data_IF_255186815284
#
_entry.id   IF_255186815284
#
_cell.length_a   1.000
_cell.length_b   1.000
_cell.length_c   1.000
_cell.angle_alpha   90.00
_cell.angle_beta   90.00
_cell.angle_gamma   90.00
#
_symmetry.space_group_name_H-M   'P 1'
#
loop_
_entity.id
_entity.type
_entity.pdbx_description
1 polymer ?
#
# COMPACT_ATOMS: atom_id res chain seq x y z
N UNK A 1 -20.86 3.69 -1.38
CA UNK A 1 -20.93 4.21 -0.26
C UNK A 1 -21.21 2.90 0.82
N UNK A 2 -20.60 2.71 1.85
CA UNK A 2 -20.12 2.11 2.78
C UNK A 2 -20.50 2.76 4.33
N UNK A 3 -21.31 1.80 5.45
CA UNK A 3 -21.38 2.07 6.72
C UNK A 3 -20.21 1.40 7.69
N UNK A 4 -19.68 2.10 8.11
CA UNK A 4 -18.50 1.59 9.04
C UNK A 4 -18.89 2.09 10.57
N UNK A 5 -18.41 1.28 11.59
CA UNK A 5 -17.99 1.73 12.65
C UNK A 5 -16.91 2.49 12.74
N UNK A 6 -17.15 3.80 13.27
CA UNK A 6 -16.50 4.84 13.62
C UNK A 6 -16.19 5.36 15.03
N UNK A 7 -15.16 5.12 15.89
CA UNK A 7 -14.26 5.57 17.09
C UNK A 7 -13.83 6.53 17.22
N UNK A 8 -13.49 7.35 18.57
CA UNK A 8 -13.17 8.10 18.51
C UNK A 8 -12.19 7.55 19.90
N UNK A 9 -10.64 7.70 19.94
CA UNK A 9 -9.87 6.81 21.35
C UNK A 9 -8.75 7.62 22.07
N UNK A 10 -7.98 7.30 22.34
CA UNK A 10 -6.82 7.81 22.95
C UNK A 10 -5.90 7.07 23.33
N UNK A 11 -4.77 7.74 23.22
CA UNK A 11 -3.09 6.75 23.30
C UNK A 11 -2.72 7.42 24.61
N UNK A 12 -2.27 6.61 25.47
CA UNK A 12 -2.16 7.60 26.74
C UNK A 12 -0.37 8.03 26.54
N UNK A 13 -0.38 8.97 26.98
CA UNK A 13 1.58 10.21 26.44
C UNK A 13 2.10 10.28 28.00
N UNK A 14 3.18 10.18 27.92
CA UNK A 14 3.90 10.53 29.67
C UNK A 14 3.53 12.36 30.11
N UNK A 15 3.17 12.58 31.09
CA UNK A 15 2.87 13.74 31.54
C UNK A 15 4.31 14.91 31.50
N UNK A 16 5.63 14.44 31.85
CA UNK A 16 6.77 14.99 31.63
C UNK A 16 6.72 15.33 29.99
N UNK A 17 6.40 14.58 28.92
CA UNK A 17 6.44 15.27 27.85
C UNK A 17 5.87 16.08 27.33
N UNK A 18 4.07 16.63 27.78
CA UNK A 18 3.42 17.28 27.78
C UNK A 18 3.58 18.70 28.18
N UNK A 19 4.32 18.23 29.75
CA UNK A 19 4.47 19.57 30.38
C UNK A 19 5.53 20.57 29.95
N UNK A 20 6.61 20.10 29.54
CA UNK A 20 7.57 20.19 28.53
C UNK A 20 7.09 20.82 27.51
N UNK A 21 6.04 20.33 26.83
CA UNK A 21 5.84 21.01 25.38
C UNK A 21 5.27 22.20 25.54
N UNK A 22 3.94 22.06 26.47
CA UNK A 22 3.13 23.28 27.06
C UNK A 22 3.59 24.03 27.77
N UNK A 23 4.44 24.03 28.88
CA UNK A 23 4.92 24.53 29.88
C UNK A 23 3.99 24.69 31.10
N UNK A 24 3.05 23.62 30.91
CA UNK A 24 2.09 23.84 32.03
C UNK A 24 2.24 22.27 32.79
N UNK A 25 1.80 22.81 34.38
CA UNK A 25 2.06 21.35 34.92
C UNK A 25 0.33 20.84 34.99
N UNK A 26 0.75 19.67 35.14
CA UNK A 26 -0.25 18.85 34.37
C UNK A 26 -0.65 17.73 35.77
N UNK A 27 -2.03 17.81 36.47
CA UNK A 27 -2.58 16.89 37.59
C UNK A 27 -3.42 15.20 37.33
N UNK A 28 -3.89 15.73 35.87
CA UNK A 28 -4.61 14.85 35.16
C UNK A 28 -3.96 13.82 34.32
N UNK A 29 -4.78 12.39 34.09
CA UNK A 29 -4.16 11.37 33.27
C UNK A 29 -3.91 12.02 31.65
N UNK A 30 -3.22 11.75 30.74
CA UNK A 30 -2.62 12.90 29.83
C UNK A 30 -2.77 11.56 28.46
N UNK A 31 -3.61 12.20 27.30
CA UNK A 31 -3.64 11.20 26.19
C UNK A 31 -3.50 11.90 24.87
N UNK A 32 -3.42 11.48 24.01
CA UNK A 32 -3.68 12.07 22.47
C UNK A 32 -4.69 11.13 21.76
N UNK A 33 -5.67 11.75 21.44
CA UNK A 33 -6.94 11.70 20.54
C UNK A 33 -6.87 11.33 19.30
N UNK A 34 -7.40 10.29 18.85
CA UNK A 34 -7.36 9.79 17.58
C UNK A 34 -8.62 9.28 16.94
N UNK A 35 -8.97 9.08 15.88
CA UNK A 35 -10.09 9.08 15.18
C UNK A 35 -9.66 7.73 13.99
N UNK A 36 -10.82 6.89 14.12
CA UNK A 36 -10.51 5.92 12.76
C UNK A 36 -12.15 4.94 12.65
N UNK A 37 -11.94 4.69 10.95
CA UNK A 37 -13.43 4.01 10.65
C UNK A 37 -13.10 2.63 10.30
N UNK A 38 -11.91 2.26 10.58
CA UNK A 38 -11.24 1.11 10.75
C UNK A 38 -10.70 0.59 11.66
N UNK A 39 -11.40 0.18 13.26
CA UNK A 39 -10.55 -0.13 13.81
C UNK A 39 -10.11 -1.60 14.46
N UNK A 40 -10.38 -2.48 13.02
CA UNK A 40 -9.49 -3.67 12.45
C UNK A 40 -7.67 -3.44 12.30
N UNK A 41 -7.38 -2.18 11.93
CA UNK A 41 -6.05 -2.06 11.71
C UNK A 41 -5.76 -1.14 13.00
N UNK A 42 -6.48 -1.45 14.36
CA UNK A 42 -5.24 -1.01 15.36
C UNK A 42 -4.24 -2.03 16.07
N UNK A 43 -4.40 -3.07 15.76
CA UNK A 43 -3.19 -4.33 15.86
C UNK A 43 -1.47 -3.94 15.05
N UNK A 44 -2.14 -3.42 13.98
CA UNK A 44 -0.74 -3.09 12.84
C UNK A 44 -0.62 -1.72 13.05
N UNK A 45 -1.05 -0.78 14.28
CA UNK A 45 -0.32 0.52 14.93
C UNK A 45 1.12 0.68 15.25
N UNK A 46 1.84 1.05 14.49
CA UNK A 46 3.28 1.40 15.04
C UNK A 46 3.33 2.99 15.02
N UNK A 47 2.61 3.71 15.12
CA UNK A 47 2.72 5.47 14.58
C UNK A 47 1.28 5.97 15.10
N UNK A 48 1.36 7.53 15.19
CA UNK A 48 0.62 8.25 15.69
C UNK A 48 1.33 9.49 14.30
N UNK A 49 0.51 9.52 13.43
CA UNK A 49 0.80 10.68 12.32
C UNK A 49 0.03 12.11 12.68
N UNK A 50 0.93 13.17 12.30
CA UNK A 50 0.56 14.83 13.42
C UNK A 50 0.93 15.15 11.56
N UNK A 51 0.58 16.42 11.46
CA UNK A 51 1.25 17.59 10.36
C UNK A 51 1.72 18.50 11.77
N UNK A 52 3.20 18.75 11.09
CA UNK A 52 3.79 19.31 11.80
C UNK A 52 3.94 20.98 11.88
N UNK A 53 3.03 21.72 10.80
CA UNK A 53 2.43 22.80 11.04
C UNK A 53 1.26 23.14 12.14
N UNK A 54 0.39 22.41 11.83
CA UNK A 54 -0.67 22.24 12.52
C UNK A 54 -0.40 23.19 14.13
N UNK A 55 -1.29 23.92 14.71
CA UNK A 55 -1.77 24.17 16.00
C UNK A 55 -2.52 22.82 16.93
N UNK A 56 -2.13 22.01 17.59
CA UNK A 56 -2.40 21.71 18.62
C UNK A 56 -3.02 22.12 19.93
N UNK A 57 -3.70 21.60 20.53
CA UNK A 57 -4.35 22.18 21.97
C UNK A 57 -4.17 21.11 22.68
N UNK A 58 -3.81 21.14 23.96
CA UNK A 58 -3.96 20.87 25.49
C UNK A 58 -5.06 21.14 25.87
N UNK A 59 -6.48 20.22 25.98
CA UNK A 59 -7.55 20.22 27.00
C UNK A 59 -7.94 19.57 27.56
N UNK A 60 -8.62 20.43 29.39
CA UNK A 60 -9.12 19.29 30.08
C UNK A 60 -9.94 19.76 29.25
N UNK A 61 -11.10 17.83 29.89
CA UNK A 61 -12.09 17.53 29.62
C UNK A 61 -12.82 16.79 31.44
N UNK A 62 -13.94 16.69 31.13
CA UNK A 62 -14.93 15.46 32.08
C UNK A 62 -15.24 14.52 31.36
N UNK A 63 -14.83 13.11 31.27
CA UNK A 63 -15.09 11.98 30.45
C UNK A 63 -16.03 10.92 31.94
N UNK A 64 -16.82 10.40 31.44
CA UNK A 64 -17.40 9.43 32.51
C UNK A 64 -16.91 9.95 33.84
N UNK A 65 -17.25 11.13 34.63
CA UNK A 65 -17.06 11.55 35.63
C UNK A 65 -15.62 11.73 36.05
N UNK A 66 -14.86 11.45 35.47
CA UNK A 66 -12.90 11.82 35.33
C UNK A 66 -12.58 12.90 34.50
N UNK A 67 -11.94 13.34 35.38
CA UNK A 67 -11.08 14.46 34.69
C UNK A 67 -10.11 14.17 33.75
N UNK A 68 -9.69 14.57 32.20
CA UNK A 68 -8.24 13.86 31.73
C UNK A 68 -8.25 14.68 30.93
N UNK A 69 -6.82 15.28 29.91
CA UNK A 69 -5.84 16.04 29.52
C UNK A 69 -6.07 15.12 27.78
N UNK A 70 -6.24 15.69 26.96
CA UNK A 70 -6.51 15.61 25.10
C UNK A 70 -5.65 16.27 24.50
N UNK A 71 -4.57 16.03 24.14
CA UNK A 71 -3.94 16.57 22.29
C UNK A 71 -5.01 16.61 21.39
N UNK A 72 -5.12 17.25 20.97
CA UNK A 72 -6.16 17.49 19.27
C UNK A 72 -5.87 18.51 18.38
N UNK A 73 -6.13 18.83 17.28
CA UNK A 73 -5.55 20.07 16.46
C UNK A 73 -6.59 20.94 16.74
N UNK A 74 -6.06 22.20 17.06
CA UNK A 74 -6.76 23.08 17.14
C UNK A 74 -8.47 23.19 16.36
N UNK A 75 -8.31 22.78 15.69
CA UNK A 75 -9.01 23.70 14.43
C UNK A 75 -10.40 22.49 14.53
N UNK A 76 -9.99 21.60 15.07
CA UNK A 76 -10.85 20.15 15.00
C UNK A 76 -11.50 19.83 16.63
N UNK A 77 -11.72 20.80 18.12
CA UNK A 77 -11.80 20.42 19.19
C UNK A 77 -13.48 20.37 19.10
N UNK A 78 -13.70 21.94 18.43
CA UNK A 78 -15.40 22.27 18.25
C UNK A 78 -16.11 20.37 17.71
N UNK A 79 -15.68 20.10 16.95
CA UNK A 79 -16.17 18.69 15.87
C UNK A 79 -15.42 17.43 16.60
N UNK A 80 -14.82 17.38 17.23
CA UNK A 80 -14.54 16.37 17.96
C UNK A 80 -15.12 16.17 19.56
N UNK A 81 -15.66 17.35 20.23
CA UNK A 81 -16.07 16.86 21.00
C UNK A 81 -17.63 17.16 21.60
N UNK A 82 -18.39 17.47 20.00
CA UNK A 82 -19.71 17.49 19.90
C UNK A 82 -20.11 15.55 19.41
N UNK A 83 -18.72 15.15 18.32
CA UNK A 83 -18.92 13.65 18.82
C UNK A 83 -18.92 13.14 19.89
N UNK A 84 -18.09 13.36 20.85
CA UNK A 84 -17.55 12.58 21.54
C UNK A 84 -18.46 12.92 22.85
N UNK A 85 -19.54 14.15 22.85
CA UNK A 85 -20.56 14.29 23.59
C UNK A 85 -20.26 15.30 24.71
N UNK A 86 -19.15 15.91 24.79
CA UNK A 86 -18.41 16.88 25.72
C UNK A 86 -19.54 18.83 25.39
N UNK A 87 -19.37 19.10 26.02
CA UNK A 87 -20.11 20.75 25.77
C UNK A 87 -19.02 21.68 26.95
N UNK A 88 -18.42 21.45 27.53
CA UNK A 88 -17.10 21.70 28.49
C UNK A 88 -15.58 21.72 28.19
N UNK A 89 -15.12 22.66 27.93
CA UNK A 89 -13.35 22.11 27.88
C UNK A 89 -12.61 23.24 28.61
N UNK A 90 -11.46 23.31 28.88
CA UNK A 90 -10.59 23.95 29.37
C UNK A 90 -9.09 24.08 28.71
N UNK A 91 -8.95 24.94 27.64
CA UNK A 91 -7.86 24.66 27.21
C UNK A 91 -6.39 25.06 28.09
N UNK A 92 -5.35 24.06 28.40
CA UNK A 92 -4.64 24.34 29.01
C UNK A 92 -2.85 24.88 28.25
N UNK A 93 -3.02 24.67 27.22
CA UNK A 93 -2.36 25.17 26.47
C UNK A 93 -2.39 25.15 24.62
N UNK A 94 -1.54 25.40 23.80
CA UNK A 94 -1.13 25.35 22.67
C UNK A 94 -0.21 25.01 22.18
N UNK A 95 -0.01 24.34 21.01
CA UNK A 95 1.84 24.21 20.49
C UNK A 95 1.71 24.22 18.69
N UNK A 96 2.35 23.96 18.11
CA UNK A 96 2.66 23.89 16.92
C UNK A 96 3.30 22.42 16.61
N UNK A 97 3.13 21.67 16.06
CA UNK A 97 3.08 20.27 15.87
C UNK A 97 4.27 19.45 15.63
N UNK A 98 5.06 20.61 15.17
CA UNK A 98 6.29 19.69 15.64
C UNK A 98 6.99 19.47 16.44
N UNK A 99 6.61 20.17 17.54
CA UNK A 99 6.88 19.38 19.25
C UNK A 99 6.66 18.24 19.46
N UNK A 100 6.01 17.83 18.99
CA UNK A 100 5.55 16.27 19.38
C UNK A 100 6.48 15.26 18.57
N UNK A 101 7.20 15.88 17.41
CA UNK A 101 7.77 14.54 17.15
C UNK A 101 8.92 13.73 17.70
N UNK A 102 9.11 12.66 17.26
CA UNK A 102 9.84 11.28 18.01
C UNK A 102 9.43 11.19 19.77
N UNK A 103 7.98 12.00 20.10
CA UNK A 103 7.69 11.50 21.10
C UNK A 103 6.81 10.11 21.04
N UNK A 104 6.88 9.29 22.40
CA UNK A 104 6.17 8.35 21.99
C UNK A 104 4.63 8.23 22.96
N UNK A 105 3.16 7.80 22.18
CA UNK A 105 1.85 7.55 23.34
C UNK A 105 2.47 6.14 23.53
N UNK A 106 1.75 4.98 24.28
CA UNK A 106 1.32 3.94 24.81
C UNK A 106 0.24 3.56 23.87
N UNK A 107 0.09 2.27 23.48
CA UNK A 107 -0.72 1.60 22.63
C UNK A 107 -1.96 1.65 23.51
N UNK A 108 -3.22 1.65 22.83
CA UNK A 108 -4.50 1.56 23.97
C UNK A 108 -4.70 0.44 24.38
N UNK A 109 -3.85 -1.16 23.88
CA UNK A 109 -4.03 -1.95 24.47
C UNK A 109 -3.23 -3.58 24.56
N UNK A 110 -2.25 -2.48 23.66
CA UNK A 110 -0.79 -3.73 23.28
C UNK A 110 0.22 -3.06 24.05
N UNK A 111 1.24 -3.81 24.28
CA UNK A 111 2.52 -3.48 25.69
C UNK A 111 3.77 -2.83 24.65
N UNK A 112 3.32 -1.78 23.78
CA UNK A 112 3.87 -1.31 23.06
C UNK A 112 4.13 0.33 22.42
N UNK A 113 4.40 0.77 22.03
CA UNK A 113 4.47 2.42 21.77
C UNK A 113 4.37 2.91 20.25
N UNK A 114 3.24 3.68 20.21
CA UNK A 114 3.27 4.51 18.82
C UNK A 114 4.23 5.41 18.77
N UNK A 115 5.04 6.19 17.58
CA UNK A 115 6.01 6.89 17.46
C UNK A 115 4.92 7.86 16.94
N UNK A 116 5.12 9.25 17.29
CA UNK A 116 4.91 10.58 16.61
C UNK A 116 5.81 10.73 15.60
N UNK A 117 5.14 10.72 14.30
CA UNK A 117 5.51 11.02 13.45
C UNK A 117 5.34 12.33 11.96
N UNK A 118 5.46 13.38 11.63
CA UNK A 118 5.18 13.94 10.24
C UNK A 118 4.28 13.08 9.04
N UNK A 119 3.64 13.66 8.67
CA UNK A 119 2.85 13.31 7.37
C UNK A 119 2.24 14.22 7.14
N UNK A 120 2.22 14.71 5.91
CA UNK A 120 1.14 16.07 5.26
C UNK A 120 -0.11 15.88 4.94
N UNK A 121 -0.49 14.00 4.77
CA UNK A 121 -1.45 13.58 4.42
C UNK A 121 -2.52 13.91 5.53
N UNK A 122 -2.18 14.17 6.60
CA UNK A 122 -3.14 14.71 7.84
C UNK A 122 -3.84 16.02 7.92
N UNK A 123 -4.89 16.05 7.34
CA UNK A 123 -6.06 17.00 7.47
C UNK A 123 -6.90 17.74 8.33
N UNK A 124 -7.79 18.98 8.58
CA UNK A 124 -8.55 19.20 9.33
C UNK A 124 -10.02 18.90 8.95
N UNK A 125 -10.28 18.52 7.98
CA UNK A 125 -11.46 18.44 7.29
C UNK A 125 -12.16 16.88 8.27
N UNK A 126 -11.51 16.45 9.09
CA UNK A 126 -12.00 15.32 9.97
C UNK A 126 -11.58 14.77 10.92
N UNK A 127 -12.30 13.72 11.81
CA UNK A 127 -11.11 13.41 13.22
C UNK A 127 -10.94 14.11 13.70
N UNK A 128 -9.27 13.93 14.32
CA UNK A 128 -8.59 14.54 15.24
C UNK A 128 -7.30 15.71 15.33
N UNK A 129 -7.15 15.21 14.46
CA UNK A 129 -5.89 16.10 13.06
C UNK A 129 -4.46 15.18 13.58
N UNK A 130 -4.64 14.28 14.31
CA UNK A 130 -3.83 13.08 14.46
C UNK A 130 -4.01 11.58 14.06
N UNK A 131 -3.55 11.10 13.28
CA UNK A 131 -3.99 9.95 12.41
C UNK A 131 -3.43 8.58 13.36
N UNK A 132 -4.24 7.67 13.47
CA UNK A 132 -3.43 6.01 13.82
C UNK A 132 -2.52 5.68 12.50
N UNK A 133 -1.47 5.05 12.51
CA UNK A 133 -0.57 4.69 11.16
C UNK A 133 -0.56 3.64 11.57
N UNK A 134 -1.27 2.22 10.87
CA UNK A 134 -0.66 1.43 10.30
C UNK A 134 -0.35 0.88 9.05
N UNK A 135 1.48 0.65 9.06
CA UNK A 135 2.05 0.72 7.43
C UNK A 135 1.54 -0.41 6.44
N UNK A 136 1.21 -1.71 6.90
CA UNK A 136 0.24 -2.91 6.50
C UNK A 136 -0.71 -2.29 6.36
N UNK A 137 -1.38 -1.54 6.19
CA UNK A 137 -3.01 -1.22 6.04
C UNK A 137 -3.80 0.28 5.20
N UNK A 138 -2.85 0.72 4.69
CA UNK A 138 -2.74 2.34 3.91
C UNK A 138 -1.70 2.55 3.19
N UNK A 139 -2.25 3.54 1.48
CA UNK A 139 -0.87 3.73 1.02
C UNK A 139 -0.08 4.84 2.13
N UNK A 140 -0.45 5.89 2.62
CA UNK A 140 -0.51 6.81 2.71
C UNK A 140 0.61 6.97 4.27
N UNK A 141 0.08 5.41 5.27
CA UNK A 141 0.48 5.12 6.57
C UNK A 141 2.18 4.02 5.94
N UNK A 142 1.37 3.79 4.64
CA UNK A 142 3.27 3.09 4.56
C UNK A 142 4.17 4.16 3.96
N UNK A 143 4.19 4.80 3.19
CA UNK A 143 4.55 5.74 2.83
C UNK A 143 5.04 6.47 3.79
N UNK A 144 4.75 7.16 4.40
CA UNK A 144 5.31 7.81 6.03
C UNK A 144 5.96 7.03 6.64
N UNK A 145 5.27 5.71 7.03
CA UNK A 145 6.53 4.98 7.99
C UNK A 145 7.59 4.31 7.35
N UNK A 146 7.90 4.34 5.97
CA UNK A 146 9.08 4.05 5.18
C UNK A 146 10.23 5.35 5.32
N UNK A 147 9.51 6.69 5.17
CA UNK A 147 10.41 7.35 5.42
C UNK A 147 11.00 7.75 6.67
N UNK A 148 9.94 7.28 7.81
CA UNK A 148 10.18 7.15 9.09
C UNK A 148 11.01 6.18 9.38
N UNK A 149 11.16 5.33 8.74
CA UNK A 149 12.40 3.68 8.85
C UNK A 149 11.48 2.71 9.79
N UNK A 150 10.25 2.85 9.85
CA UNK A 150 9.33 2.13 10.71
C UNK A 150 8.64 0.72 9.72
N UNK A 151 8.91 -0.52 10.57
CA UNK A 151 8.70 -1.80 9.56
C UNK A 151 7.69 -1.62 9.12
N UNK A 152 7.40 -2.63 8.24
CA UNK A 152 6.27 -3.02 7.55
C UNK A 152 5.02 -4.25 8.88
N UNK A 153 4.46 -3.56 9.87
CA UNK A 153 3.94 -4.58 10.31
C UNK A 153 2.38 -4.92 9.63
N UNK A 154 2.12 -6.13 9.40
CA UNK A 154 0.78 -6.65 8.10
C UNK A 154 0.26 -7.96 9.07
N UNK A 155 -0.40 -7.55 10.47
CA UNK A 155 -1.06 -8.53 11.58
C UNK A 155 -2.23 -9.44 10.49
N UNK A 156 -2.18 -9.39 9.45
CA UNK A 156 -3.70 -10.29 8.63
C UNK A 156 -3.21 -10.94 7.09
N UNK A 157 -3.53 -12.14 7.47
CA UNK A 157 -3.33 -13.38 6.68
C UNK A 157 -3.91 -13.33 5.25
N UNK A 158 -3.46 -14.24 4.00
CA UNK A 158 -3.99 -13.67 3.33
C UNK A 158 -5.71 -14.06 2.76
N UNK A 159 -6.07 -14.96 3.65
CA UNK A 159 -7.66 -14.86 3.63
C UNK A 159 -8.19 -13.87 4.81
N UNK A 160 -7.72 -12.55 4.98
CA UNK A 160 -8.35 -12.02 5.63
C UNK A 160 -8.54 -12.04 7.15
N UNK A 161 -8.23 -13.02 7.61
CA UNK A 161 -8.06 -13.42 9.39
C UNK A 161 -6.25 -12.65 9.82
N UNK A 162 -6.74 -12.04 10.95
CA UNK A 162 -5.70 -12.05 11.45
C UNK A 162 -4.47 -13.23 12.02
N UNK A 163 -3.36 -12.74 12.00
CA UNK A 163 -2.25 -14.08 12.64
C UNK A 163 -2.73 -15.17 13.99
N UNK A 164 -1.92 -15.86 13.53
CA UNK A 164 -1.96 -16.68 15.41
C UNK A 164 -1.20 -15.83 16.34
N UNK A 165 -0.74 -15.22 16.45
CA UNK A 165 0.30 -13.95 17.27
C UNK A 165 -0.54 -12.52 17.94
N UNK A 166 -1.55 -12.61 16.67
CA UNK A 166 -2.06 -11.36 17.36
C UNK A 166 -3.30 -11.74 18.41
N UNK A 167 -2.66 -11.14 19.50
CA UNK A 167 -3.29 -10.81 21.27
C UNK A 167 -4.44 -10.27 20.87
N UNK A 168 -5.63 -11.27 21.35
CA UNK A 168 -7.00 -10.96 21.37
C UNK A 168 -7.94 -11.40 20.36
N UNK A 169 -6.79 -11.49 19.08
CA UNK A 169 -7.88 -11.04 17.69
C UNK A 169 -7.25 -12.84 16.94
N UNK A 170 -6.28 -13.33 17.23
CA UNK A 170 -5.91 -14.50 17.05
C UNK A 170 -6.80 -15.22 16.06
N UNK A 171 -6.61 -15.31 14.00
CA UNK A 171 -7.74 -16.36 13.49
C UNK A 171 -9.38 -15.79 13.66
N UNK A 172 -9.62 -14.57 13.71
CA UNK A 172 -10.72 -13.77 13.66
C UNK A 172 -10.46 -12.75 12.27
N UNK A 173 -11.87 -13.11 11.40
CA UNK A 173 -11.86 -12.58 10.01
C UNK A 173 -11.81 -10.55 10.67
N UNK A 174 -10.95 -10.02 10.19
CA UNK A 174 -10.64 -8.60 10.66
C UNK A 174 -12.01 -7.96 10.49
N UNK A 175 -13.17 -7.86 9.61
CA UNK A 175 -14.58 -7.84 9.44
C UNK A 175 -14.88 -7.34 10.70
N UNK A 176 -15.19 -8.33 11.15
CA UNK A 176 -15.92 -9.08 12.57
C UNK A 176 -15.07 -8.96 13.90
N UNK A 177 -13.68 -8.60 13.49
CA UNK A 177 -13.03 -7.97 15.20
C UNK A 177 -13.36 -6.95 15.62
N UNK A 178 -13.98 -5.68 14.71
CA UNK A 178 -14.62 -4.51 14.85
C UNK A 178 -15.08 -4.24 16.47
N UNK A 179 -15.49 -5.45 16.60
CA UNK A 179 -16.92 -5.25 17.89
C UNK A 179 -16.01 -5.85 19.13
N UNK A 180 -15.30 -6.56 18.93
CA UNK A 180 -14.25 -6.79 19.84
C UNK A 180 -12.90 -6.05 20.21
N UNK A 181 -12.94 -5.34 18.97
CA UNK A 181 -11.90 -4.06 19.15
C UNK A 181 -12.31 -2.75 20.33
N UNK A 182 -13.49 -2.85 19.95
CA UNK A 182 -14.47 -1.83 20.53
C UNK A 182 -14.27 -1.91 22.01
N UNK A 183 -14.73 -3.28 21.88
CA UNK A 183 -15.00 -3.54 23.89
C UNK A 183 -13.75 -3.34 24.29
N UNK A 184 -12.87 -3.94 24.01
CA UNK A 184 -11.48 -3.85 24.88
C UNK A 184 -10.91 -2.52 24.60
N UNK A 185 -11.21 -1.83 23.90
CA UNK A 185 -10.98 -0.28 24.04
C UNK A 185 -11.88 0.62 25.19
N UNK A 186 -13.02 -0.03 25.14
CA UNK A 186 -14.28 0.43 26.27
C UNK A 186 -14.15 -0.07 27.89
N UNK A 187 -13.40 -1.71 27.96
CA UNK A 187 -12.47 -2.17 29.49
C UNK A 187 -11.48 -1.81 29.52
N UNK A 188 -10.98 -0.82 28.72
CA UNK A 188 -9.57 0.10 29.01
C UNK A 188 -9.82 1.59 28.96
N UNK A 189 -11.19 2.18 29.22
CA UNK A 189 -11.26 2.87 29.71
C UNK A 189 -10.53 4.43 28.55
N UNK A 190 -10.30 3.56 27.20
CA UNK A 190 -9.60 4.75 26.48
C UNK A 190 -10.57 4.92 25.00
N UNK A 191 -11.92 4.44 24.99
CA UNK A 191 -12.36 4.42 23.72
C UNK A 191 -13.93 5.50 24.34
N UNK A 192 -13.61 6.88 23.60
CA UNK A 192 -14.29 8.22 23.79
C UNK A 192 -16.01 7.99 23.08
N UNK A 193 -15.82 7.53 22.06
CA UNK A 193 -16.93 7.15 21.26
C UNK A 193 -16.92 6.35 20.20
N UNK A 194 -18.36 5.85 20.12
CA UNK A 194 -18.56 4.67 18.64
C UNK A 194 -19.71 5.52 18.15
N UNK A 195 -19.72 5.39 17.17
CA UNK A 195 -20.89 6.30 16.07
C UNK A 195 -20.69 5.17 14.66
N UNK A 196 -21.79 4.94 13.70
CA UNK A 196 -21.60 5.17 12.56
C UNK A 196 -21.60 5.80 11.24
N UNK A 197 -20.22 5.87 10.78
CA UNK A 197 -20.19 6.81 9.87
C UNK A 197 -20.24 6.13 7.95
N UNK A 198 -21.22 6.98 7.32
CA UNK A 198 -21.21 6.70 5.63
C UNK A 198 -20.01 7.39 4.91
N UNK A 199 -19.40 7.09 4.59
CA UNK A 199 -18.35 7.07 3.28
C UNK A 199 -17.80 6.53 2.15
N UNK A 200 -17.48 7.57 1.32
CA UNK A 200 -16.82 6.54 0.28
C UNK A 200 -15.49 5.11 0.38
N UNK A 201 -15.83 4.27 0.31
CA UNK A 201 -14.78 2.99 0.82
C UNK A 201 -14.60 2.25 -1.26
N UNK A 202 -13.37 1.84 -1.23
CA UNK A 202 -12.92 0.98 -2.24
C UNK A 202 -13.52 -0.39 -2.52
N UNK A 203 -14.15 -0.63 -3.28
CA UNK A 203 -14.67 -1.91 -3.40
C UNK A 203 -14.10 -2.85 -4.59
N UNK A 204 -14.31 -4.10 -4.81
CA UNK A 204 -14.20 -4.93 -5.80
C UNK A 204 -15.08 -4.68 -7.25
N UNK A 205 -14.30 -4.57 -8.09
CA UNK A 205 -14.95 -4.52 -9.14
C UNK A 205 -16.39 -5.11 -9.84
N UNK A 206 -15.64 -6.53 -9.49
CA UNK A 206 -16.24 -7.77 -9.39
C UNK A 206 -17.18 -8.02 -8.62
N UNK A 207 -16.76 -8.36 -7.39
CA UNK A 207 -17.59 -8.68 -6.34
C UNK A 207 -19.02 -7.95 -5.85
N UNK A 208 -18.22 -6.50 -6.10
CA UNK A 208 -18.97 -5.05 -5.43
C UNK A 208 -18.41 -5.80 -3.60
N UNK A 209 -18.03 -6.51 -2.87
CA UNK A 209 -17.95 -6.15 -1.80
C UNK A 209 -16.28 -5.08 -1.46
N UNK A 210 -16.28 -4.81 -0.32
CA UNK A 210 -15.00 -4.05 0.45
C UNK A 210 -13.95 -4.68 0.36
N UNK A 211 -12.61 -3.87 -0.24
CA UNK A 211 -11.87 -4.51 0.00
C UNK A 211 -10.80 -4.21 1.64
N UNK A 212 -9.82 -4.63 1.56
CA UNK A 212 -8.48 -4.61 2.63
C UNK A 212 -7.58 -4.28 2.27
N UNK A 213 -6.83 -2.77 2.57
CA UNK A 213 -5.55 -2.95 2.14
C UNK A 213 -4.35 -3.63 2.88
N UNK A 214 -3.60 -4.64 2.70
CA UNK A 214 -2.78 -5.70 3.25
C UNK A 214 -1.48 -5.23 2.40
N UNK A 215 -0.38 -5.15 3.42
CA UNK A 215 0.99 -4.93 3.18
C UNK A 215 1.26 -6.60 2.44
N UNK A 216 1.81 -6.82 1.56
CA UNK A 216 2.40 -8.64 1.03
C UNK A 216 4.13 -8.40 0.59
N UNK A 217 4.84 -9.61 0.69
CA UNK A 217 5.73 -9.36 -0.60
C UNK A 217 5.55 -9.40 -1.73
N UNK A 218 6.00 -8.31 -2.15
CA UNK A 218 5.64 -8.51 -3.75
C UNK A 218 7.06 -8.05 -4.69
N UNK A 219 7.32 -8.92 -5.82
CA UNK A 219 8.01 -8.74 -6.87
C UNK A 219 7.83 -7.18 -7.94
N UNK A 220 9.25 -6.68 -7.67
CA UNK A 220 8.73 -5.44 -8.64
C UNK A 220 10.25 -5.28 -9.44
N UNK A 221 9.69 -4.85 -11.08
CA UNK A 221 11.00 -4.06 -11.43
C UNK A 221 11.19 -2.50 -11.51
N UNK A 222 12.40 -2.14 -10.60
CA UNK A 222 12.34 -1.00 -10.45
C UNK A 222 12.76 0.33 -11.54
N UNK A 223 12.23 0.47 -11.13
CA UNK A 223 12.42 2.08 -12.47
C UNK A 223 13.69 2.97 -12.34
N UNK A 224 14.27 2.81 -11.30
CA UNK A 224 15.67 3.74 -11.04
C UNK A 224 16.68 3.02 -11.19
N UNK A 225 16.47 1.16 -10.68
CA UNK A 225 17.82 0.67 -11.02
C UNK A 225 18.21 0.82 -12.58
N UNK A 226 19.57 0.72 -12.76
CA UNK A 226 20.04 0.72 -13.91
C UNK A 226 19.63 1.96 -14.96
N UNK A 227 19.10 3.18 -14.75
CA UNK A 227 18.84 4.11 -15.37
C UNK A 227 17.21 3.74 -16.12
N UNK A 228 16.28 2.83 -15.79
CA UNK A 228 15.73 2.14 -16.94
C UNK A 228 14.41 2.87 -17.30
N UNK A 229 14.09 3.70 -16.26
CA UNK A 229 13.26 4.87 -16.31
C UNK A 229 13.37 6.04 -17.57
N UNK A 230 14.69 6.43 -17.28
CA UNK A 230 15.18 7.78 -17.70
C UNK A 230 15.99 6.83 -19.26
N UNK A 231 16.50 5.55 -19.51
CA UNK A 231 16.55 5.26 -20.83
C UNK A 231 15.15 5.34 -21.86
N UNK A 232 14.08 4.74 -20.52
CA UNK A 232 12.70 4.34 -21.81
C UNK A 232 12.09 5.81 -22.14
N UNK A 233 12.46 6.63 -21.18
CA UNK A 233 11.48 8.17 -21.44
C UNK A 233 12.62 9.09 -22.63
N UNK A 234 14.06 8.70 -22.49
CA UNK A 234 14.96 9.04 -24.35
C UNK A 234 14.69 8.79 -25.10
N UNK A 235 14.18 7.12 -24.79
CA UNK A 235 13.85 6.20 -26.46
C UNK A 235 12.97 6.48 -27.01
N UNK A 236 11.85 7.05 -26.54
CA UNK A 236 10.13 7.86 -26.97
C UNK A 236 10.70 8.96 -27.68
N UNK A 237 11.55 9.63 -28.23
CA UNK A 237 11.99 10.53 -29.12
C UNK A 237 12.50 10.11 -30.51
N UNK A 238 12.97 8.59 -30.59
CA UNK A 238 13.40 8.12 -31.65
C UNK A 238 12.27 7.35 -32.27
N UNK A 239 10.71 6.84 -31.42
CA UNK A 239 10.12 6.86 -32.65
C UNK A 239 9.19 7.05 -33.10
N UNK A 240 8.45 7.13 -34.18
CA UNK A 240 7.30 7.43 -35.05
C UNK A 240 5.93 7.61 -33.92
N UNK A 241 5.29 8.65 -33.87
CA UNK A 241 4.16 8.51 -33.72
C UNK A 241 3.18 9.14 -34.91
N UNK A 242 1.95 8.49 -34.54
CA UNK A 242 0.95 8.74 -35.26
C UNK A 242 -0.38 8.51 -34.40
N UNK A 243 -1.01 9.18 -33.84
CA UNK A 243 -1.17 10.85 -34.40
C UNK A 243 0.21 11.01 -33.22
N UNK A 244 0.55 12.10 -33.47
CA UNK A 244 2.16 12.71 -32.88
C UNK A 244 1.82 13.15 -31.11
N UNK A 245 0.63 13.53 -31.24
CA UNK A 245 0.37 13.81 -29.63
C UNK A 245 0.64 11.99 -28.96
N UNK A 246 0.70 11.42 -29.68
CA UNK A 246 1.04 9.55 -28.56
C UNK A 246 2.39 9.78 -27.68
N UNK A 247 3.49 10.50 -28.35
CA UNK A 247 4.85 10.98 -27.77
C UNK A 247 4.47 12.08 -26.57
N UNK A 248 3.91 12.71 -26.40
CA UNK A 248 3.78 13.37 -25.47
C UNK A 248 2.91 12.45 -24.08
N UNK A 249 2.48 12.06 -24.84
CA UNK A 249 1.36 11.10 -24.02
C UNK A 249 1.99 10.21 -23.20
N UNK A 250 3.07 9.32 -23.76
CA UNK A 250 3.89 8.16 -23.71
C UNK A 250 4.71 8.76 -22.41
N UNK A 251 5.44 9.61 -22.89
CA UNK A 251 6.37 10.56 -21.53
C UNK A 251 5.96 10.94 -20.90
N UNK A 252 4.76 11.55 -20.20
CA UNK A 252 3.61 12.21 -19.30
C UNK A 252 3.15 10.48 -18.61
N UNK A 253 2.96 9.12 -19.14
CA UNK A 253 2.84 8.15 -18.70
C UNK A 253 4.26 7.39 -17.76
N UNK A 254 5.17 7.79 -18.35
CA UNK A 254 6.35 7.22 -18.10
C UNK A 254 6.96 8.78 -17.04
N UNK A 255 7.09 9.46 -16.86
CA UNK A 255 7.59 10.67 -15.37
C UNK A 255 6.94 10.12 -14.53
N UNK A 256 6.03 10.10 -14.23
CA UNK A 256 5.25 9.56 -13.01
C UNK A 256 5.02 7.95 -13.17
N UNK A 257 5.98 7.24 -13.27
CA UNK A 257 5.66 5.83 -13.15
C UNK A 257 6.05 5.31 -11.65
N UNK A 258 5.36 4.24 -11.26
CA UNK A 258 6.23 3.98 -10.02
C UNK A 258 6.87 2.42 -10.03
N UNK A 259 7.53 2.19 -9.87
CA UNK A 259 8.05 0.44 -9.30
C UNK A 259 6.94 -0.19 -10.07
N UNK A 260 7.15 -1.13 -11.11
CA UNK A 260 6.22 -2.10 -11.76
C UNK A 260 6.12 -3.79 -10.37
N UNK A 261 5.06 -3.37 -9.97
CA UNK A 261 5.02 -4.68 -9.21
C UNK A 261 3.98 -5.66 -10.46
N UNK A 262 4.97 -6.79 -10.62
CA UNK A 262 5.37 -7.67 -11.49
C UNK A 262 4.37 -9.10 -11.19
N UNK A 263 3.88 -9.42 -9.59
CA UNK A 263 3.77 -10.79 -9.19
C UNK A 263 2.02 -10.09 -8.90
N UNK A 264 1.48 -11.72 -9.41
CA UNK A 264 0.48 -11.57 -8.76
C UNK A 264 -0.42 -13.31 -8.09
N UNK A 265 -0.69 -12.84 -7.03
CA UNK A 265 -1.69 -14.04 -6.60
C UNK A 265 -3.05 -14.62 -7.67
N UNK A 266 -2.54 -15.45 -8.64
CA UNK A 266 -3.36 -15.94 -9.36
C UNK A 266 -3.00 -17.86 -9.57
N UNK A 267 -4.21 -18.40 -9.94
CA UNK A 267 -4.60 -19.81 -9.82
C UNK A 267 -3.69 -20.15 -11.39
N UNK A 268 -3.94 -19.15 -12.38
CA UNK A 268 -3.15 -19.20 -13.88
C UNK A 268 -2.39 -17.62 -14.01
N UNK A 269 -1.39 -18.54 -14.97
CA UNK A 269 -0.44 -17.34 -15.53
C UNK A 269 0.70 -18.46 -15.11
N UNK A 270 1.84 -17.06 -16.19
CA UNK A 270 3.34 -17.61 -15.94
C UNK A 270 4.08 -17.37 -14.59
N UNK A 271 4.39 -18.82 -14.24
CA UNK A 271 4.94 -18.82 -13.09
C UNK A 271 5.77 -17.91 -12.68
N UNK A 272 6.39 -17.21 -11.64
CA UNK A 272 7.31 -16.61 -10.74
C UNK A 272 8.57 -17.97 -10.33
N UNK A 273 9.03 -18.49 -11.24
CA UNK A 273 9.97 -19.58 -11.28
C UNK A 273 11.58 -19.15 -9.77
N UNK A 274 10.44 -18.47 -8.81
CA UNK A 274 12.35 -18.35 -7.34
C UNK A 274 12.24 -19.13 -6.98
N UNK A 275 13.44 -19.37 -6.34
CA UNK A 275 13.32 -19.93 -4.79
C UNK A 275 13.74 -18.62 -4.11
N UNK A 276 13.28 -18.93 -2.70
CA UNK A 276 13.31 -17.67 -1.49
C UNK A 276 13.61 -18.17 -0.14
N UNK A 277 14.85 -18.24 0.29
CA UNK A 277 15.51 -18.15 1.48
C UNK A 277 14.32 -18.25 2.97
N UNK A 278 13.89 -19.20 3.34
CA UNK A 278 12.60 -18.75 4.56
C UNK A 278 12.93 -17.84 5.76
N UNK A 279 14.21 -17.67 5.85
CA UNK A 279 14.72 -16.71 6.37
C UNK A 279 15.33 -15.59 6.46
N UNK A 280 15.67 -15.10 5.28
CA UNK A 280 16.37 -14.02 4.38
C UNK A 280 15.13 -12.99 3.41
N UNK A 281 14.65 -14.10 2.75
CA UNK A 281 13.66 -13.43 1.72
C UNK A 281 14.30 -13.42 0.95
N UNK A 282 15.64 -14.08 0.40
CA UNK A 282 16.74 -13.88 -0.31
C UNK A 282 16.67 -14.71 -1.78
N UNK A 283 16.77 -14.50 -2.68
CA UNK A 283 16.91 -15.51 -3.88
C UNK A 283 18.32 -16.06 -3.94
N UNK A 284 17.36 -17.29 -4.33
CA UNK A 284 18.79 -18.28 -4.11
C UNK A 284 20.07 -18.10 -5.29
N UNK A 285 21.11 -18.28 -4.53
CA UNK A 285 22.45 -17.37 -6.09
C UNK A 285 22.26 -18.50 -7.25
N UNK A 286 21.90 -19.47 -7.29
CA UNK A 286 21.46 -19.79 -8.58
C UNK A 286 20.46 -19.72 -9.41
N UNK A 287 19.53 -18.89 -9.20
CA UNK A 287 18.28 -18.36 -9.88
C UNK A 287 18.53 -19.00 -11.21
N UNK A 288 19.37 -18.36 -11.77
CA UNK A 288 19.20 -18.03 -13.46
C UNK A 288 19.15 -19.62 -13.86
N UNK A 289 20.15 -20.33 -13.24
CA UNK A 289 20.16 -21.77 -13.80
C UNK A 289 18.87 -22.67 -13.24
N UNK A 290 18.47 -22.33 -12.14
CA UNK A 290 16.89 -22.89 -11.61
C UNK A 290 15.56 -22.51 -12.81
N UNK A 291 15.59 -21.46 -13.17
CA UNK A 291 14.70 -20.60 -14.56
C UNK A 291 15.13 -21.48 -15.62
N UNK A 292 16.28 -21.68 -15.64
CA UNK A 292 16.34 -22.69 -16.87
C UNK A 292 16.02 -24.01 -17.24
N UNK A 293 16.67 -24.43 -15.96
CA UNK A 293 15.65 -26.23 -16.00
C UNK A 293 14.08 -25.86 -15.74
N UNK A 294 13.53 -25.17 -15.00
CA UNK A 294 12.03 -25.07 -15.07
C UNK A 294 11.48 -24.80 -16.31
N UNK A 295 12.62 -23.54 -17.02
CA UNK A 295 11.72 -23.55 -18.75
C UNK A 295 11.73 -24.72 -19.29
N UNK A 296 12.74 -25.32 -19.29
CA UNK A 296 12.84 -27.02 -20.16
C UNK A 296 11.97 -27.67 -19.37
N UNK A 297 11.68 -27.87 -17.83
CA UNK A 297 10.66 -28.96 -17.59
C UNK A 297 8.85 -27.80 -18.16
N UNK A 298 8.70 -26.71 -18.68
CA UNK A 298 7.46 -26.47 -18.84
C UNK A 298 7.63 -26.73 -20.32
N UNK A 299 8.15 -26.22 -21.42
CA UNK A 299 8.58 -26.68 -22.68
C UNK A 299 8.02 -27.91 -22.95
N UNK A 300 8.47 -29.31 -21.91
CA UNK A 300 8.02 -30.66 -22.26
C UNK A 300 6.15 -30.67 -21.09
N UNK A 301 6.42 -30.27 -20.25
CA UNK A 301 5.26 -30.80 -19.71
C UNK A 301 3.74 -29.59 -19.69
N UNK A 302 4.32 -28.91 -19.81
CA UNK A 302 3.91 -27.32 -19.36
C UNK A 302 4.09 -26.69 -18.66
N UNK A 303 2.85 -25.50 -17.89
CA UNK A 303 3.16 -24.33 -16.90
C UNK A 303 2.65 -25.13 -15.59
N UNK A 304 1.99 -26.09 -15.73
CA UNK A 304 2.16 -27.14 -14.55
C UNK A 304 3.29 -27.80 -13.65
N UNK A 305 4.77 -28.16 -14.79
CA UNK A 305 5.87 -28.74 -14.39
C UNK A 305 6.52 -27.79 -13.12
N UNK A 306 5.90 -26.59 -12.78
CA UNK A 306 6.66 -25.58 -11.94
C UNK A 306 6.41 -25.95 -10.53
N UNK A 307 4.51 -26.11 -10.33
CA UNK A 307 3.39 -26.17 -9.37
C UNK A 307 4.28 -27.97 -9.15
N UNK A 308 4.28 -28.50 -9.77
CA UNK A 308 4.87 -30.06 -9.70
C UNK A 308 5.86 -30.65 -9.18
N UNK A 309 7.06 -29.99 -9.75
CA UNK A 309 7.93 -30.24 -9.19
C UNK A 309 8.88 -29.90 -7.82
N UNK A 310 9.20 -30.88 -7.04
CA UNK A 310 10.24 -30.50 -5.50
C UNK A 310 11.08 -29.53 -5.50
N UNK A 311 11.33 -29.38 -4.96
CA UNK A 311 12.75 -28.39 -4.58
C UNK A 311 13.60 -28.95 -4.68
N UNK A 312 13.94 -30.11 -4.11
CA UNK A 312 14.79 -31.09 -3.88
C UNK A 312 15.46 -31.60 -5.43
N UNK A 313 14.18 -31.26 -6.08
CA UNK A 313 14.72 -32.23 -7.84
C UNK A 313 15.87 -31.06 -8.45
N UNK A 314 15.46 -29.69 -8.09
CA UNK A 314 16.40 -28.26 -8.59
C UNK A 314 17.50 -28.01 -7.82
N UNK A 315 17.28 -27.83 -5.87
CA UNK A 315 18.64 -28.06 -5.70
C UNK A 315 19.40 -28.90 -4.22
N UNK A 316 20.32 -28.91 -4.01
CA UNK A 316 20.66 -29.50 -2.93
C UNK A 316 20.39 -29.29 -1.48
N UNK A 317 20.08 -27.91 -1.29
CA UNK A 317 19.63 -26.83 0.30
C UNK A 317 18.10 -27.06 0.52
N UNK A 318 17.80 -27.49 -0.38
CA UNK A 318 16.12 -27.75 -0.58
C UNK A 318 15.27 -27.37 0.89
N UNK A 319 15.63 -27.57 1.94
CA UNK A 319 14.76 -27.33 3.31
C UNK A 319 15.47 -26.28 3.46
N UNK A 320 15.88 -25.01 3.29
CA UNK A 320 16.32 -23.78 3.60
C UNK A 320 15.77 -22.51 2.61
N UNK A 321 14.86 -23.37 1.78
CA UNK A 321 14.07 -22.44 0.41
C UNK A 321 12.77 -22.63 0.23
N UNK A 322 11.95 -21.82 0.14
CA UNK A 322 10.62 -22.20 -0.67
C UNK A 322 9.81 -21.37 -1.90
N UNK A 323 9.62 -21.75 -2.74
CA UNK A 323 8.87 -21.66 -3.75
C UNK A 323 8.27 -20.53 -4.04
N UNK A 324 8.33 -19.47 -4.80
CA UNK A 324 7.31 -18.27 -5.06
C UNK A 324 5.95 -18.98 -5.61
N UNK A 325 4.73 -18.78 -5.37
CA UNK A 325 3.72 -19.38 -5.83
C UNK A 325 2.94 -18.56 -6.55
N UNK A 326 3.13 -16.90 -6.90
CA UNK A 326 2.60 -16.37 -7.78
C UNK A 326 3.22 -16.32 -8.84
N UNK A 327 2.43 -15.76 -10.10
CA UNK A 327 2.32 -15.87 -11.43
C UNK A 327 2.78 -14.20 -11.87
N UNK A 328 3.22 -14.18 -13.11
CA UNK A 328 3.93 -13.16 -13.41
C UNK A 328 1.99 -12.08 -13.81
N UNK A 329 2.25 -10.74 -13.88
CA UNK A 329 1.60 -9.59 -14.62
C UNK A 329 1.21 -9.88 -15.96
N UNK A 330 0.17 -10.32 -16.32
CA UNK A 330 -0.17 -10.21 -17.91
C UNK A 330 0.75 -9.24 -19.22
N UNK A 331 0.85 -8.02 -18.02
CA UNK A 331 1.55 -6.89 -19.31
C UNK A 331 2.61 -7.37 -19.63
N UNK A 332 3.27 -8.45 -18.02
CA UNK A 332 4.74 -8.89 -18.47
C UNK A 332 4.50 -9.61 -19.61
N UNK A 333 3.97 -10.15 -19.55
CA UNK A 333 3.67 -11.29 -20.73
C UNK A 333 3.59 -10.81 -22.38
N UNK A 334 2.89 -10.05 -22.45
CA UNK A 334 2.38 -9.33 -23.45
C UNK A 334 3.29 -8.29 -23.49
N UNK A 335 4.41 -8.04 -23.13
CA UNK A 335 5.59 -6.92 -22.72
C UNK A 335 6.51 -7.76 -23.35
N UNK A 336 6.87 -8.87 -23.20
CA UNK A 336 8.44 -9.53 -23.85
C UNK A 336 7.68 -9.88 -25.31
N UNK A 337 6.93 -9.62 -25.66
CA UNK A 337 6.92 -10.39 -27.13
C UNK A 337 7.88 -9.98 -28.20
N UNK A 338 8.55 -8.75 -28.41
CA UNK A 338 9.50 -8.64 -28.85
C UNK A 338 10.88 -9.97 -28.68
N UNK A 339 11.04 -9.92 -27.62
CA UNK A 339 11.53 -10.99 -27.31
C UNK A 339 11.55 -12.67 -27.70
N UNK A 340 9.97 -13.11 -27.16
CA UNK A 340 9.61 -14.64 -27.45
C UNK A 340 8.84 -14.58 -28.42
N UNK A 341 8.97 -13.96 -29.60
CA UNK A 341 7.97 -13.87 -31.20
C UNK A 341 8.88 -13.07 -31.85
N UNK A 342 9.26 -11.76 -32.25
CA UNK A 342 10.20 -11.44 -32.98
C UNK A 342 11.49 -11.87 -32.95
N UNK A 343 12.88 -11.96 -31.74
CA UNK A 343 13.83 -12.30 -31.98
C UNK A 343 13.69 -13.93 -31.85
N UNK A 344 12.51 -15.11 -32.22
CA UNK A 344 12.55 -16.31 -32.53
C UNK A 344 12.05 -16.76 -33.74
N UNK A 345 11.46 -16.15 -34.52
CA UNK A 345 11.15 -15.95 -35.98
C UNK A 345 11.80 -15.71 -36.46
N UNK A 346 12.42 -16.29 -37.91
CA UNK A 346 13.40 -15.89 -39.04
C UNK A 346 12.83 -15.05 -39.67
N UNK A 347 11.67 -15.25 -39.86
CA UNK A 347 10.15 -14.54 -40.88
C UNK A 347 10.23 -13.05 -40.58
N UNK A 348 10.39 -12.82 -39.13
CA UNK A 348 10.49 -11.51 -38.21
C UNK A 348 11.51 -10.62 -38.35
N UNK A 349 11.37 -9.49 -37.86
CA UNK A 349 12.78 -8.42 -37.23
C UNK A 349 12.31 -7.80 -36.16
N UNK A 350 13.44 -7.39 -35.11
CA UNK A 350 13.56 -6.24 -34.06
C UNK A 350 14.20 -5.49 -34.56
N UNK A 351 14.01 -4.12 -34.30
CA UNK A 351 12.30 -3.46 -33.69
C UNK A 351 11.23 -3.86 -34.22
N UNK A 352 10.05 -4.07 -34.39
CA UNK A 352 8.89 -4.08 -35.21
C UNK A 352 8.60 -2.86 -35.96
N UNK A 353 8.20 -2.95 -37.48
CA UNK A 353 8.08 -1.63 -37.37
C UNK A 353 6.80 -1.15 -37.24
N UNK A 354 6.12 -1.90 -36.92
CA UNK A 354 4.81 -0.79 -36.49
C UNK A 354 4.09 -1.53 -35.13
N UNK A 355 3.82 -0.66 -34.09
CA UNK A 355 2.91 -1.06 -33.19
C UNK A 355 1.26 -0.50 -33.70
N UNK A 356 0.50 -1.22 -33.87
CA UNK A 356 -0.82 -0.68 -33.80
C UNK A 356 -2.14 -1.29 -32.52
N UNK A 357 -2.69 -0.26 -32.09
CA UNK A 357 -3.38 -0.15 -30.62
C UNK A 357 -4.31 0.69 -30.57
N UNK A 358 -5.16 0.32 -29.67
CA UNK A 358 -6.21 1.97 -28.97
C UNK A 358 -5.35 2.60 -27.97
N UNK A 359 -5.83 4.08 -27.73
CA UNK A 359 -4.99 4.96 -27.11
C UNK A 359 -5.07 4.38 -25.74
N UNK A 360 -5.67 3.53 -25.30
CA UNK A 360 -5.25 2.29 -23.66
C UNK A 360 -3.62 1.92 -24.04
N UNK A 361 -3.52 1.78 -24.98
CA UNK A 361 -2.05 1.01 -24.72
C UNK A 361 -1.07 1.34 -24.53
N UNK A 362 -0.87 3.31 -24.37
CA UNK A 362 -0.08 3.82 -23.67
C UNK A 362 0.28 3.63 -22.52
N UNK A 363 -0.92 3.20 -21.76
CA UNK A 363 -0.62 2.57 -20.08
C UNK A 363 -0.79 1.25 -20.24
N UNK A 364 -0.47 -0.01 -21.12
CA UNK A 364 -0.73 -0.99 -21.32
C UNK A 364 0.70 -1.76 -22.20
N UNK A 365 -0.05 -2.49 -23.14
CA UNK A 365 1.12 -2.92 -24.27
C UNK A 365 2.27 -2.09 -24.56
N UNK A 366 2.00 -1.61 -25.17
CA UNK A 366 3.13 0.05 -25.77
C UNK A 366 4.00 0.16 -25.00
N UNK A 367 3.86 0.37 -23.60
CA UNK A 367 4.75 0.75 -22.40
C UNK A 367 5.34 -0.41 -21.46
N UNK A 368 4.59 -1.77 -21.29
CA UNK A 368 5.29 -2.55 -20.82
C UNK A 368 6.68 -3.43 -22.09
N UNK A 369 6.22 -2.81 -23.34
CA UNK A 369 6.43 -3.40 -24.39
C UNK A 369 8.01 -2.78 -24.46
N UNK A 370 7.98 -1.33 -24.49
CA UNK A 370 9.50 -0.35 -23.94
C UNK A 370 9.97 -0.76 -22.91
N UNK A 371 9.68 -0.96 -21.75
CA UNK A 371 10.17 -0.86 -21.10
C UNK A 371 10.90 -2.47 -20.80
N UNK A 372 10.23 -3.94 -20.91
CA UNK A 372 10.93 -4.95 -20.89
C UNK A 372 12.26 -4.86 -21.83
N UNK A 373 11.95 -4.26 -23.33
CA UNK A 373 12.80 -3.98 -24.23
C UNK A 373 14.43 -2.97 -23.69
N UNK A 374 13.65 -2.00 -23.40
CA UNK A 374 14.72 -0.94 -23.07
C UNK A 374 15.95 -2.05 -21.98
N UNK A 375 15.44 -2.65 -20.90
CA UNK A 375 15.43 -3.57 -19.98
C UNK A 375 16.91 -4.64 -20.21
N UNK A 376 16.06 -5.35 -21.23
CA UNK A 376 16.98 -6.18 -21.63
C UNK A 376 17.71 -6.18 -22.75
N UNK A 377 17.83 -5.02 -23.88
CA UNK A 377 18.66 -4.49 -24.97
C UNK A 377 18.73 -3.01 -25.29
N UNK A 378 18.92 -2.47 -23.86
CA UNK A 378 18.68 -0.54 -24.59
C UNK A 378 17.90 0.20 -25.86
N UNK A 379 16.92 -0.39 -26.28
CA UNK A 379 16.55 -0.89 -27.88
C UNK A 379 15.11 -0.02 -27.22
N UNK A 380 13.77 0.27 -28.44
CA UNK A 380 13.05 0.68 -28.39
C UNK A 380 12.69 -0.88 -28.96
N UNK A 381 11.47 -1.48 -28.65
CA UNK A 381 10.84 -2.48 -29.62
C UNK A 381 10.00 -2.15 -30.55
N UNK A 382 10.00 -1.24 -30.91
CA UNK A 382 8.96 -0.29 -32.06
C UNK A 382 9.44 0.42 -33.01
N UNK A 383 9.70 0.59 -33.99
CA UNK A 383 10.11 2.34 -35.15
C UNK A 383 9.17 2.99 -35.13
N UNK A 384 7.79 2.23 -35.07
CA UNK A 384 6.07 3.42 -35.66
C UNK A 384 4.91 2.71 -34.26
N UNK A 385 4.47 3.51 -33.73
CA UNK A 385 3.55 3.75 -33.05
C UNK A 385 1.78 4.18 -33.83
N UNK A 386 1.08 3.41 -34.32
CA UNK A 386 -0.10 4.15 -34.25
C UNK A 386 -1.22 3.42 -33.61
N UNK A 387 -1.75 4.59 -33.08
CA UNK A 387 -3.21 5.00 -32.14
C UNK A 387 -4.15 5.20 -32.70
N UNK A 388 -4.89 3.96 -32.98
CA UNK A 388 -6.77 4.00 -33.02
C UNK A 388 -7.74 4.86 -31.89
N UNK A 389 -8.59 5.54 -32.31
CA UNK A 389 -9.45 5.64 -31.43
C UNK A 389 -10.55 4.19 -30.72
N UNK A 390 -11.19 4.03 -29.89
CA UNK A 390 -12.58 3.39 -29.64
C UNK A 390 -13.33 3.08 -30.46
N UNK A 391 -13.75 1.55 -30.59
CA UNK A 391 -14.98 1.57 -31.44
C UNK A 391 -16.11 1.75 -30.43
N UNK A 392 -16.88 2.54 -31.44
CA UNK A 392 -17.84 3.24 -30.41
C UNK A 392 -19.44 2.59 -31.13
N UNK A 393 -20.50 2.88 -30.21
CA UNK A 393 -22.06 2.81 -31.14
C UNK A 393 -22.60 3.76 -31.29
N UNK A 394 -23.67 3.85 -31.87
CA UNK A 394 -24.67 4.86 -32.51
C UNK A 394 -24.64 5.74 -32.17
N UNK A 395 -24.65 6.19 -30.69
CA UNK A 395 -24.81 7.26 -30.16
C UNK A 395 -23.29 8.00 -29.58
N UNK A 396 -22.25 7.11 -29.90
CA UNK A 396 -20.60 7.91 -29.93
C UNK A 396 -19.80 7.02 -28.80
N UNK A 397 -20.80 6.21 -27.78
CA UNK A 397 -20.47 5.63 -26.64
C UNK A 397 -19.58 4.61 -26.78
N UNK A 398 -17.95 4.52 -26.20
CA UNK A 398 -17.48 3.59 -26.03
C UNK A 398 -18.09 1.69 -26.17
N UNK A 399 -17.93 1.11 -26.97
CA UNK A 399 -18.54 -0.14 -26.76
C UNK A 399 -17.82 -0.85 -25.74
N UNK A 400 -18.06 -1.57 -24.60
CA UNK A 400 -17.52 -2.84 -24.00
C UNK A 400 -17.75 -3.92 -23.86
N UNK A 401 -17.29 -4.88 -23.35
CA UNK A 401 -17.91 -6.33 -23.51
C UNK A 401 -19.08 -6.94 -22.97
#
# INVERSE_FOLDING_TARGET
DKVSTSIDFIFPIAADDLERIFNTPLENPNFIASWTTTPWTLPGNLALTINDEFIYDLIEIEFDKKKMNIVLAKDLIESTLERIGISEYKTLGSCEGHKFLGLKAKHPYLDRSSLIIAGDHVTTEAGTGIVHTAPGHGLEDYAVSKENGLEVLSPVKANGTFNDDVDHFAGLFVFKANENIVELLKENGVLLSESSYEHSYPHCWRHRTPVMFRATPQWFISMSSKDLLEKSINSVDGIRWEPAWGEARMQSMLETRPDWCISRQRSWGVPIALLVHNETGEIHPHTQQIIEQVATLVEKKGIQAWHDVEISDLIDDAEDYEKITDCLDVWFDSGVTHACVLDVNEDLQFPADLYLEGSDQHRGWFQSSLLTSIAMKDVSPYKTVLTHGFVVDSEGKKMSK
#
